data_IF_777433507093
#
_entry.id   IF_777433507093
#
_cell.length_a   1.000
_cell.length_b   1.000
_cell.length_c   1.000
_cell.angle_alpha   90.00
_cell.angle_beta   90.00
_cell.angle_gamma   90.00
#
_symmetry.space_group_name_H-M   'P 1'
#
loop_
_entity.id
_entity.type
_entity.pdbx_description
1 polymer ?
#
# COMPACT_ATOMS: atom_id res chain seq x y z
N UNK A 1 -30.61 -22.63 -10.13
CA UNK A 1 -29.51 -22.75 -10.28
C UNK A 1 -28.31 -21.97 -11.22
N UNK A 2 -28.52 -20.63 -10.81
CA UNK A 2 -27.72 -19.60 -11.35
C UNK A 2 -26.81 -18.99 -10.98
N UNK A 3 -25.64 -18.85 -10.95
CA UNK A 3 -24.87 -18.63 -9.74
C UNK A 3 -24.55 -16.71 -9.48
N UNK A 4 -24.62 -16.59 -7.86
CA UNK A 4 -24.65 -15.24 -7.44
C UNK A 4 -23.50 -14.55 -7.59
N UNK A 5 -22.41 -15.52 -8.38
CA UNK A 5 -21.25 -14.93 -8.14
C UNK A 5 -20.36 -13.89 -9.52
N UNK A 6 -21.16 -13.99 -10.52
CA UNK A 6 -20.98 -12.27 -11.25
C UNK A 6 -21.34 -11.14 -11.28
N UNK A 7 -22.49 -11.16 -9.76
CA UNK A 7 -22.60 -9.52 -9.63
C UNK A 7 -21.46 -8.49 -8.51
N UNK A 8 -20.60 -9.64 -8.06
CA UNK A 8 -19.81 -8.70 -7.16
C UNK A 8 -18.77 -8.34 -7.94
N UNK A 9 -18.15 -8.79 -8.99
CA UNK A 9 -16.41 -8.83 -9.61
C UNK A 9 -16.68 -7.33 -10.18
N UNK A 10 -17.84 -6.12 -10.03
CA UNK A 10 -17.71 -5.06 -10.20
C UNK A 10 -17.52 -4.12 -9.27
N UNK A 11 -18.09 -4.66 -7.84
CA UNK A 11 -17.98 -3.87 -6.51
C UNK A 11 -16.55 -4.22 -6.19
N UNK A 12 -16.33 -5.48 -6.08
CA UNK A 12 -14.64 -5.67 -5.57
C UNK A 12 -13.67 -4.99 -5.80
N UNK A 13 -14.03 -4.41 -7.08
CA UNK A 13 -12.96 -3.82 -7.83
C UNK A 13 -12.84 -2.54 -8.01
N UNK A 14 -14.08 -1.89 -7.74
CA UNK A 14 -14.23 -0.29 -7.17
C UNK A 14 -14.20 -0.28 -5.57
N UNK A 15 -14.29 -1.18 -4.47
CA UNK A 15 -14.08 -1.39 -3.03
C UNK A 15 -12.47 -1.06 -3.23
N UNK A 16 -11.87 -2.17 -3.76
CA UNK A 16 -10.49 -2.06 -3.72
C UNK A 16 -9.36 -0.63 -4.16
N UNK A 17 -10.36 -0.39 -5.57
CA UNK A 17 -9.88 1.11 -5.99
C UNK A 17 -9.98 2.41 -5.27
N UNK A 18 -11.26 2.53 -4.20
CA UNK A 18 -11.26 3.13 -3.70
C UNK A 18 -10.86 3.61 -2.18
N UNK A 19 -10.78 2.14 -1.73
CA UNK A 19 -10.12 2.18 -0.58
C UNK A 19 -8.09 2.56 -0.98
N UNK A 20 -7.71 1.65 -1.87
CA UNK A 20 -6.66 2.55 -2.16
C UNK A 20 -6.07 3.56 -2.89
N UNK A 21 -7.20 4.13 -3.34
CA UNK A 21 -6.94 5.74 -3.88
C UNK A 21 -7.04 6.71 -2.47
N UNK A 22 -7.82 5.84 -1.56
CA UNK A 22 -7.76 6.79 -0.06
C UNK A 22 -6.89 6.62 0.67
N UNK A 23 -6.25 5.67 0.73
CA UNK A 23 -5.03 5.49 1.58
C UNK A 23 -3.76 6.26 1.09
N UNK A 24 -3.78 6.06 -0.60
CA UNK A 24 -2.94 6.63 -1.45
C UNK A 24 -2.51 8.45 -1.06
N UNK A 25 -4.18 8.63 -1.61
CA UNK A 25 -3.94 10.34 -0.91
C UNK A 25 -3.66 10.96 0.35
N UNK A 26 -3.46 10.17 1.41
CA UNK A 26 -3.05 10.52 2.63
C UNK A 26 -1.44 11.38 2.82
N UNK A 27 -0.67 11.37 1.58
CA UNK A 27 0.46 11.98 1.55
C UNK A 27 0.44 13.46 0.65
N UNK A 28 -1.03 13.72 0.29
CA UNK A 28 -1.44 15.27 -0.32
C UNK A 28 -1.56 15.54 0.91
N UNK A 29 -2.28 15.21 2.26
CA UNK A 29 -2.87 15.99 2.98
C UNK A 29 -2.13 16.43 4.50
N UNK A 30 -0.40 15.86 4.13
CA UNK A 30 0.61 15.87 5.30
C UNK A 30 1.53 16.06 4.73
N UNK A 31 2.43 15.48 3.71
CA UNK A 31 3.63 14.65 3.05
C UNK A 31 4.04 14.56 3.52
N UNK A 32 5.56 14.18 3.59
CA UNK A 32 6.85 13.05 4.68
C UNK A 32 7.51 14.86 4.69
N UNK A 33 8.70 14.26 5.56
CA UNK A 33 9.83 14.76 5.37
C UNK A 33 10.80 14.50 4.12
N UNK A 34 11.25 15.55 3.65
CA UNK A 34 12.48 15.44 2.07
C UNK A 34 13.25 14.28 2.54
N UNK A 35 13.47 13.76 3.63
CA UNK A 35 14.05 12.18 3.95
C UNK A 35 13.54 11.25 3.34
N UNK A 36 12.08 11.58 3.71
CA UNK A 36 11.54 10.29 3.28
C UNK A 36 11.77 9.36 4.85
N UNK A 37 12.02 10.11 5.64
CA UNK A 37 11.89 9.02 7.09
C UNK A 37 10.70 9.00 7.48
N UNK A 38 10.28 7.89 7.93
CA UNK A 38 9.41 7.13 8.82
C UNK A 38 9.28 7.50 10.15
N UNK A 39 9.29 8.66 11.00
CA UNK A 39 9.34 8.65 11.98
C UNK A 39 8.06 8.68 13.33
N UNK A 40 8.60 8.52 14.33
CA UNK A 40 7.67 8.41 15.30
C UNK A 40 6.77 10.02 15.68
N UNK A 41 7.29 10.89 15.08
CA UNK A 41 6.42 11.80 14.56
C UNK A 41 5.18 11.42 13.53
N UNK A 42 5.46 11.24 12.20
CA UNK A 42 4.17 10.76 11.21
C UNK A 42 3.33 9.61 11.70
N UNK A 43 4.26 9.00 12.75
CA UNK A 43 3.32 7.45 13.02
C UNK A 43 2.24 8.11 13.80
N UNK A 44 2.26 9.19 14.63
CA UNK A 44 1.04 9.71 15.39
C UNK A 44 0.40 11.06 14.93
N UNK A 45 1.08 11.34 13.65
CA UNK A 45 0.34 12.81 13.14
C UNK A 45 -0.84 12.56 12.63
N UNK A 46 -1.50 13.43 12.88
CA UNK A 46 -3.42 13.46 12.05
C UNK A 46 -3.15 14.88 11.22
N UNK A 47 -3.51 15.19 10.19
CA UNK A 47 -3.92 13.64 9.72
C UNK A 47 -2.89 12.56 8.98
N UNK A 48 -2.87 11.79 9.14
CA UNK A 48 -2.00 10.12 9.25
C UNK A 48 -1.63 10.26 7.80
N UNK A 49 -0.46 9.67 7.72
CA UNK A 49 0.65 8.94 6.32
C UNK A 49 0.67 7.90 6.41
N UNK A 50 0.22 6.92 7.25
CA UNK A 50 0.69 5.33 7.81
C UNK A 50 0.02 4.19 6.42
N UNK A 51 -0.83 4.69 6.13
CA UNK A 51 -1.61 3.74 4.94
C UNK A 51 -0.75 4.30 3.88
N UNK A 52 -0.37 5.14 3.10
CA UNK A 52 0.51 5.65 2.07
C UNK A 52 1.86 5.33 2.19
N UNK A 53 2.04 4.84 3.71
CA UNK A 53 3.76 4.67 3.63
C UNK A 53 3.68 2.76 3.81
N UNK A 54 2.81 2.63 4.11
CA UNK A 54 3.27 0.59 4.03
C UNK A 54 2.60 0.56 2.67
N UNK A 55 2.11 1.41 1.50
CA UNK A 55 1.98 0.85 0.43
C UNK A 55 3.05 1.51 -0.61
N UNK A 56 3.39 2.18 -0.30
CA UNK A 56 5.17 2.97 -1.35
C UNK A 56 6.44 2.26 -0.22
N UNK A 57 6.24 1.26 0.47
CA UNK A 57 7.49 0.98 1.47
C UNK A 57 8.12 -0.20 0.47
N UNK A 58 9.45 0.33 0.30
CA UNK A 58 10.49 -0.79 -0.63
C UNK A 58 10.41 -1.62 -0.20
N UNK A 59 10.77 -2.46 1.00
CA UNK A 59 11.02 -3.66 1.30
C UNK A 59 9.72 -4.59 1.75
N UNK A 60 8.40 -3.75 1.23
CA UNK A 60 7.07 -4.86 0.84
C UNK A 60 6.78 -5.05 -0.13
N UNK A 61 6.96 -6.44 -0.62
CA UNK A 61 6.82 -7.33 -1.70
C UNK A 61 5.61 -8.30 -2.13
N UNK A 62 5.41 -8.60 -0.58
CA UNK A 62 4.09 -9.43 -0.49
C UNK A 62 2.63 -8.58 -0.52
N UNK A 63 1.65 -8.61 -0.67
CA UNK A 63 0.28 -7.74 -0.47
C UNK A 63 -0.58 -9.28 -0.68
N UNK A 64 -1.13 -9.24 0.14
CA UNK A 64 -2.71 -10.28 0.28
C UNK A 64 -3.86 -8.84 0.51
N UNK A 65 -4.84 -9.28 -0.30
CA UNK A 65 -6.10 -8.24 0.29
C UNK A 65 -7.78 -9.06 0.35
N UNK A 66 -8.24 -8.79 1.05
CA UNK A 66 -9.69 -9.41 1.13
C UNK A 66 -10.79 -8.28 1.22
N UNK A 67 -11.72 -8.56 0.67
CA UNK A 67 -13.11 -7.57 0.61
C UNK A 67 -14.09 -7.95 1.43
N UNK A 68 -14.62 -7.65 2.09
CA UNK A 68 -15.96 -8.24 3.39
C UNK A 68 -16.94 -7.63 3.37
N UNK A 69 -18.02 -8.16 3.53
CA UNK A 69 -19.63 -7.30 4.03
C UNK A 69 -19.20 -7.54 5.79
N UNK A 70 -19.76 -6.33 6.44
CA UNK A 70 -19.74 -6.41 7.48
C UNK A 70 -21.28 -5.34 8.23
N UNK A 71 -22.19 -5.90 8.28
CA UNK A 71 -23.50 -5.57 8.50
C UNK A 71 -24.13 -4.08 7.15
N UNK A 72 -23.53 -4.60 6.32
CA UNK A 72 -24.37 -3.88 4.73
C UNK A 72 -23.10 -3.13 4.49
N UNK A 73 -21.81 -2.91 5.41
CA UNK A 73 -20.80 -1.96 5.30
C UNK A 73 -19.40 -3.29 4.65
N UNK A 74 -19.07 -2.72 3.51
CA UNK A 74 -17.54 -2.98 2.46
C UNK A 74 -16.64 -2.76 3.45
N UNK A 75 -15.73 -3.29 3.91
CA UNK A 75 -14.54 -3.56 4.69
C UNK A 75 -13.50 -3.82 3.40
N UNK A 76 -12.58 -3.11 3.27
CA UNK A 76 -11.43 -3.70 2.44
C UNK A 76 -9.82 -3.93 3.44
N UNK A 77 -9.37 -4.99 3.74
CA UNK A 77 -8.03 -5.46 4.34
C UNK A 77 -6.96 -5.91 3.66
N UNK A 78 -5.64 -4.63 3.19
CA UNK A 78 -4.70 -5.19 2.72
C UNK A 78 -3.50 -5.58 4.00
N UNK A 79 -2.64 -6.94 3.75
CA UNK A 79 -1.35 -7.11 4.39
C UNK A 79 -0.83 -6.82 3.39
N UNK A 80 1.03 -6.88 4.49
CA UNK A 80 1.98 -6.38 3.68
C UNK A 80 2.75 -6.99 4.20
N UNK A 81 3.85 -7.66 3.22
CA UNK A 81 5.39 -8.40 4.09
C UNK A 81 6.18 -8.37 3.09
N UNK A 82 7.42 -7.87 3.75
CA UNK A 82 7.77 -7.53 5.44
C UNK A 82 6.64 -6.64 5.49
N UNK A 83 6.72 -6.02 6.59
CA UNK A 83 5.64 -4.90 7.20
C UNK A 83 6.45 -3.71 6.67
N UNK A 84 5.70 -2.37 6.60
CA UNK A 84 6.54 -1.37 6.67
C UNK A 84 6.66 -0.61 7.62
N UNK A 85 6.26 0.66 7.87
CA UNK A 85 6.10 1.44 8.83
C UNK A 85 6.69 1.16 10.37
N UNK A 86 8.17 0.74 9.95
CA UNK A 86 9.13 0.60 11.00
C UNK A 86 9.74 2.21 11.51
N UNK A 87 9.38 2.55 12.59
CA UNK A 87 9.80 3.81 13.02
C UNK A 87 11.08 4.29 13.02
N UNK A 88 11.96 4.98 12.29
CA UNK A 88 12.80 5.38 12.07
C UNK A 88 13.94 4.73 10.92
N UNK A 89 12.81 4.06 10.34
CA UNK A 89 13.72 3.62 8.79
C UNK A 89 12.97 4.32 7.67
N UNK A 90 13.61 4.38 6.68
CA UNK A 90 13.05 5.52 5.63
C UNK A 90 12.14 4.30 5.05
N UNK A 91 11.05 4.88 4.31
CA UNK A 91 10.24 4.58 3.48
C UNK A 91 10.20 3.76 2.22
N UNK A 92 11.38 4.50 1.09
CA UNK A 92 12.73 3.73 0.34
C UNK A 92 13.25 4.72 0.24
N UNK A 93 14.26 4.22 -0.10
CA UNK A 93 15.68 5.08 -0.74
C UNK A 93 15.49 5.68 -2.40
N UNK A 94 15.74 7.39 -2.52
CA UNK A 94 15.96 7.52 -3.64
C UNK A 94 17.10 7.35 -4.81
N UNK A 95 17.33 5.54 -4.58
CA UNK A 95 18.27 5.45 -5.72
C UNK A 95 18.17 5.25 -6.57
N UNK A 96 18.54 5.27 -7.74
CA UNK A 96 18.12 4.89 -9.77
C UNK A 96 18.70 3.67 -9.65
N UNK A 97 19.26 2.77 -9.09
CA UNK A 97 19.56 1.72 -9.74
C UNK A 97 19.52 0.46 -8.68
N UNK A 98 19.07 -0.77 -9.55
CA UNK A 98 18.45 -1.80 -8.21
C UNK A 98 19.71 -2.90 -8.13
N UNK A 99 19.64 -3.19 -7.11
CA UNK A 99 21.30 -4.32 -6.78
C UNK A 99 20.83 -5.46 -7.79
N UNK A 100 19.35 -6.09 -7.85
CA UNK A 100 19.09 -7.81 -7.88
C UNK A 100 18.27 -7.29 -9.71
N UNK A 101 18.40 -5.77 -10.20
CA UNK A 101 17.73 -5.50 -11.51
C UNK A 101 16.86 -5.41 -11.29
N UNK A 102 15.99 -4.85 -12.46
CA UNK A 102 14.58 -4.49 -12.74
C UNK A 102 13.44 -5.34 -12.91
N UNK A 103 12.15 -5.36 -12.28
CA UNK A 103 11.16 -6.20 -12.61
C UNK A 103 10.70 -6.58 -14.13
N UNK A 104 10.95 -7.78 -14.75
CA UNK A 104 10.03 -7.09 -16.31
C UNK A 104 9.04 -6.95 -16.22
N UNK A 105 8.06 -7.05 -15.70
CA UNK A 105 6.68 -6.30 -16.17
C UNK A 105 6.58 -4.68 -15.35
N UNK A 106 7.61 -4.46 -14.51
CA UNK A 106 7.48 -3.19 -13.81
C UNK A 106 8.57 -2.78 -14.11
N UNK A 107 9.25 -1.88 -14.65
CA UNK A 107 10.56 -1.58 -15.44
C UNK A 107 11.15 -0.69 -14.31
N UNK A 108 9.92 -0.06 -13.30
CA UNK A 108 10.42 1.50 -12.48
C UNK A 108 10.17 0.70 -11.12
N UNK A 109 10.16 -0.92 -10.61
CA UNK A 109 10.46 -1.22 -9.94
C UNK A 109 11.43 -2.11 -10.14
N UNK A 110 12.73 -2.37 -8.76
CA UNK A 110 13.59 -3.65 -8.48
C UNK A 110 12.88 -5.28 -8.68
N UNK A 111 13.78 -5.78 -9.04
CA UNK A 111 13.56 -7.34 -9.21
C UNK A 111 13.53 -7.32 -7.67
N UNK A 112 12.26 -8.65 -7.27
CA UNK A 112 12.95 -9.12 -5.83
C UNK A 112 14.13 -9.66 -5.68
N UNK A 113 14.39 -10.26 -4.70
CA UNK A 113 15.40 -11.27 -4.38
C UNK A 113 14.95 -12.60 -3.99
N UNK A 114 14.46 -13.44 -4.76
CA UNK A 114 14.21 -15.08 -4.72
C UNK A 114 14.73 -15.47 -3.33
#
# INVERSE_FOLDING_TARGET
>A
MIDKEYQEIGSASQAMYIAGTAWFEEITKNGINQNIDFTQFFANKKPTVYHWSQMVWAKTYKIGCEIGDCDGKTIVVCRYSPKGNVVGEKVYQPVLTCENGVSQGYPKLCAYPL
#
